data_IF_977708449711
#
_entry.id   IF_977708449711
#
_cell.length_a   1.000
_cell.length_b   1.000
_cell.length_c   1.000
_cell.angle_alpha   90.00
_cell.angle_beta   90.00
_cell.angle_gamma   90.00
#
_symmetry.space_group_name_H-M   'P 1'
#
loop_
_entity.id
_entity.type
_entity.pdbx_description
1 polymer ?
#
# COMPACT_ATOMS: atom_id res chain seq x y z
N UNK A 1 -13.20 -6.65 24.65
CA UNK A 1 -11.67 -7.23 23.51
C UNK A 1 -12.14 -8.65 23.03
N UNK A 2 -11.60 -9.41 21.76
CA UNK A 2 -11.53 -10.31 21.68
C UNK A 2 -9.97 -10.91 21.73
N UNK A 3 -9.99 -12.00 23.10
CA UNK A 3 -8.70 -12.13 23.44
C UNK A 3 -8.45 -13.28 22.50
N UNK A 4 -9.52 -14.34 21.89
CA UNK A 4 -9.18 -15.37 20.96
C UNK A 4 -8.58 -15.35 20.25
N UNK A 5 -8.99 -14.05 19.02
CA UNK A 5 -8.20 -13.39 17.91
C UNK A 5 -6.76 -13.30 18.59
N UNK A 6 -6.12 -12.55 19.59
CA UNK A 6 -4.96 -12.60 19.93
C UNK A 6 -3.93 -13.52 19.83
N UNK A 7 -4.64 -14.71 20.92
CA UNK A 7 -3.87 -15.91 20.77
C UNK A 7 -3.81 -16.43 19.37
N UNK A 8 -4.73 -16.86 18.53
CA UNK A 8 -4.74 -17.68 17.09
C UNK A 8 -3.66 -16.79 16.33
N UNK A 9 -3.68 -15.22 16.79
CA UNK A 9 -2.62 -14.66 15.72
C UNK A 9 -1.40 -15.01 16.28
N UNK A 10 -1.16 -14.99 17.17
CA UNK A 10 0.16 -14.95 17.99
C UNK A 10 0.72 -16.53 17.92
N UNK A 11 -0.53 -17.25 17.49
CA UNK A 11 0.17 -19.03 17.56
C UNK A 11 0.72 -19.44 18.63
N UNK A 12 -0.69 -19.02 20.03
CA UNK A 12 -0.28 -19.25 21.37
C UNK A 12 -1.17 -20.00 21.79
N UNK A 13 -1.18 -20.97 22.72
CA UNK A 13 -2.61 -21.35 23.44
C UNK A 13 -3.32 -20.35 24.52
N UNK A 14 -4.68 -20.32 24.22
CA UNK A 14 -4.90 -19.58 25.42
C UNK A 14 -4.96 -20.21 26.95
N UNK A 15 -4.48 -19.57 27.64
CA UNK A 15 -4.27 -19.66 28.93
C UNK A 15 -6.36 -19.97 29.55
N UNK A 16 -5.93 -21.12 30.83
CA UNK A 16 -7.29 -21.45 31.27
C UNK A 16 -7.66 -20.14 32.59
N UNK A 17 -6.38 -19.61 32.81
CA UNK A 17 -6.61 -18.82 34.25
C UNK A 17 -6.84 -17.32 33.51
N UNK A 18 -8.02 -16.76 33.45
CA UNK A 18 -7.74 -15.32 33.23
C UNK A 18 -6.96 -14.21 33.61
N UNK A 19 -6.42 -14.13 34.91
CA UNK A 19 -5.17 -13.44 35.07
C UNK A 19 -4.42 -13.35 34.69
N UNK A 20 -3.81 -14.61 33.83
CA UNK A 20 -2.51 -14.93 32.66
C UNK A 20 -2.89 -14.10 31.64
N UNK A 21 -3.88 -14.12 31.17
CA UNK A 21 -4.40 -13.48 30.04
C UNK A 21 -4.32 -11.55 29.85
N UNK A 22 -4.88 -11.36 31.34
CA UNK A 22 -4.96 -9.82 31.90
C UNK A 22 -3.48 -9.28 32.01
N UNK A 23 -2.62 -10.52 32.99
CA UNK A 23 -1.45 -9.46 32.97
C UNK A 23 -0.62 -9.46 31.39
N UNK A 24 -0.90 -11.00 30.49
CA UNK A 24 -0.08 -10.66 29.64
C UNK A 24 -0.70 -9.11 28.75
N UNK A 25 -2.11 -8.90 28.49
CA UNK A 25 -2.43 -7.92 27.68
C UNK A 25 -2.05 -6.27 28.82
N UNK A 26 -1.55 -6.41 29.85
CA UNK A 26 -1.12 -5.60 30.27
C UNK A 26 0.01 -5.11 29.93
N UNK A 27 0.97 -6.52 29.71
CA UNK A 27 2.67 -6.40 29.77
C UNK A 27 2.41 -5.91 27.92
N UNK A 28 1.28 -6.15 27.68
CA UNK A 28 1.40 -5.34 26.05
C UNK A 28 0.92 -4.30 25.59
N UNK A 29 0.97 -3.74 26.94
CA UNK A 29 0.17 -2.34 26.88
C UNK A 29 -1.55 -2.41 26.10
N UNK A 30 -1.92 -3.18 25.74
CA UNK A 30 -3.52 -2.95 25.69
C UNK A 30 -4.98 -2.81 26.99
N UNK A 31 -4.35 -3.51 28.28
CA UNK A 31 -5.11 -3.24 28.93
C UNK A 31 -4.29 -2.01 29.75
N UNK A 32 -5.12 -1.68 30.92
CA UNK A 32 -4.00 -1.41 32.36
C UNK A 32 -5.11 -1.17 33.54
N UNK A 33 -4.36 -1.93 34.59
CA UNK A 33 -4.93 -2.19 35.46
C UNK A 33 -5.53 -0.63 36.65
N UNK A 34 -6.62 -0.81 37.19
CA UNK A 34 -6.72 0.78 38.22
C UNK A 34 -6.68 0.05 39.22
N UNK A 35 -6.43 1.33 40.43
CA UNK A 35 -6.53 0.89 41.82
C UNK A 35 -7.61 0.35 42.47
N UNK A 36 -8.82 0.43 42.05
CA UNK A 36 -9.61 -0.36 42.13
C UNK A 36 -10.03 -1.88 41.79
N UNK A 37 -8.84 -2.35 41.46
CA UNK A 37 -8.67 -3.54 40.88
C UNK A 37 -9.94 -3.73 39.23
N UNK A 38 -10.55 -3.32 38.86
CA UNK A 38 -10.71 -3.29 37.20
C UNK A 38 -9.97 -2.75 36.45
N UNK A 39 -10.27 -3.06 34.99
CA UNK A 39 -9.24 -2.67 33.73
C UNK A 39 -9.47 -1.90 32.97
N UNK A 40 -8.94 -1.03 32.56
CA UNK A 40 -9.33 -0.21 31.60
C UNK A 40 -8.86 -0.57 30.04
N UNK A 41 -9.43 -0.81 29.06
CA UNK A 41 -8.87 -0.98 27.79
C UNK A 41 -8.61 0.03 27.06
N UNK A 42 -7.26 0.30 26.58
CA UNK A 42 -6.25 1.00 26.17
C UNK A 42 -6.75 1.50 24.45
N UNK A 43 -6.79 2.63 24.25
CA UNK A 43 -6.67 2.44 22.68
C UNK A 43 -5.86 1.73 21.53
N UNK A 44 -4.86 1.39 22.12
CA UNK A 44 -4.14 0.34 21.42
C UNK A 44 -4.55 -0.95 21.22
N UNK A 45 -5.29 -1.67 22.59
CA UNK A 45 -5.97 -2.74 22.49
C UNK A 45 -7.74 -2.60 21.92
N UNK A 46 -7.78 -1.76 22.19
CA UNK A 46 -9.34 -1.48 21.10
C UNK A 46 -9.56 -1.40 19.74
N UNK A 47 -8.39 -0.65 19.26
CA UNK A 47 -7.88 -0.35 18.16
C UNK A 47 -7.55 -2.00 17.41
N UNK A 48 -7.02 -3.01 18.33
CA UNK A 48 -6.63 -4.11 17.87
C UNK A 48 -7.69 -4.87 17.77
N UNK A 49 -7.73 -5.08 19.10
CA UNK A 49 -9.12 -6.52 19.34
C UNK A 49 -10.30 -5.70 19.98
N UNK A 50 -10.70 -4.72 19.54
CA UNK A 50 -12.33 -4.72 20.35
C UNK A 50 -13.02 -5.06 19.14
N UNK A 51 -14.32 -6.10 20.23
CA UNK A 51 -15.53 -6.41 19.41
C UNK A 51 -15.74 -5.90 18.51
N UNK A 52 -16.30 -4.36 18.91
CA UNK A 52 -16.43 -3.08 18.38
C UNK A 52 -16.36 -2.01 18.31
N UNK A 53 -15.81 -1.22 17.80
CA UNK A 53 -15.41 0.00 17.62
C UNK A 53 -16.27 0.82 17.46
N UNK A 54 -17.44 0.63 17.19
CA UNK A 54 -18.11 2.03 17.89
C UNK A 54 -18.44 2.06 19.07
N UNK A 55 -18.66 0.75 20.10
CA UNK A 55 -18.50 0.83 21.13
C UNK A 55 -17.57 1.90 22.11
N UNK A 56 -16.42 2.30 21.60
CA UNK A 56 -15.62 3.39 22.05
C UNK A 56 -16.09 4.64 21.58
N UNK A 57 -16.13 5.79 22.38
CA UNK A 57 -16.66 7.53 21.98
C UNK A 57 -15.89 8.07 21.29
N UNK A 58 -14.29 7.47 21.11
CA UNK A 58 -13.14 8.17 20.87
C UNK A 58 -12.95 7.43 19.22
N UNK A 59 -13.50 6.19 19.26
CA UNK A 59 -13.13 4.85 18.22
C UNK A 59 -14.01 5.13 17.09
N UNK A 60 -15.57 5.71 17.43
CA UNK A 60 -16.61 4.93 17.00
C UNK A 60 -16.57 5.34 15.10
N UNK A 61 -15.89 6.15 14.66
CA UNK A 61 -15.96 6.50 13.41
C UNK A 61 -14.46 6.33 13.05
N UNK A 62 -13.85 4.84 13.29
CA UNK A 62 -12.47 4.34 12.82
C UNK A 62 -12.85 2.52 12.14
N UNK A 63 -14.36 2.34 12.04
CA UNK A 63 -14.59 1.02 11.55
C UNK A 63 -14.00 1.42 9.80
N UNK A 64 -13.31 0.04 8.99
CA UNK A 64 -13.38 0.63 8.01
C UNK A 64 -14.36 0.11 7.03
N UNK A 65 -14.67 0.86 5.99
CA UNK A 65 -16.18 0.82 4.89
C UNK A 65 -15.08 0.69 3.89
N UNK A 66 -16.11 -0.54 3.38
CA UNK A 66 -15.99 -0.75 1.72
C UNK A 66 -17.08 -0.45 1.54
N UNK A 67 -17.19 0.18 -0.31
CA UNK A 67 -17.82 0.41 -0.89
C UNK A 67 -17.44 -0.19 -2.75
N UNK A 68 -18.63 -0.85 -2.85
CA UNK A 68 -18.70 -1.47 -4.22
C UNK A 68 -19.66 -0.70 -5.23
N UNK A 69 -19.07 -0.63 -5.95
CA UNK A 69 -19.56 0.53 -7.37
C UNK A 69 -19.87 -0.32 -8.32
N UNK A 70 -21.33 -0.35 -9.30
CA UNK A 70 -21.23 -0.87 -10.64
C UNK A 70 -20.92 -0.09 -11.89
N UNK A 71 -19.51 0.00 -12.52
CA UNK A 71 -18.80 0.90 -13.55
C UNK A 71 -17.89 1.40 -12.99
N UNK A 72 -17.16 2.68 -13.44
CA UNK A 72 -16.26 3.55 -13.22
C UNK A 72 -16.68 4.78 -12.18
N UNK A 73 -17.96 4.83 -11.65
CA UNK A 73 -17.98 6.01 -11.18
C UNK A 73 -19.32 6.04 -10.42
N UNK A 74 -18.93 6.86 -9.27
CA UNK A 74 -20.08 6.74 -7.77
C UNK A 74 -21.87 6.83 -7.80
N UNK A 75 -21.62 6.83 -9.19
CA UNK A 75 -23.29 6.52 -9.46
C UNK A 75 -24.14 5.77 -9.25
N UNK A 76 -23.71 4.19 -8.95
CA UNK A 76 -24.56 3.10 -8.70
C UNK A 76 -23.70 2.38 -7.68
N UNK A 77 -23.88 2.75 -6.58
CA UNK A 77 -23.44 1.78 -5.18
C UNK A 77 -24.17 0.58 -5.33
N UNK A 78 -23.55 -0.39 -5.30
CA UNK A 78 -24.19 -1.58 -4.98
C UNK A 78 -24.39 -2.45 -3.81
N UNK A 79 -23.47 -2.05 -3.28
CA UNK A 79 -23.01 -2.46 -1.67
C UNK A 79 -22.53 -1.95 -0.83
N UNK A 80 -22.34 -1.56 0.18
CA UNK A 80 -21.53 -1.28 1.52
C UNK A 80 -21.61 -2.04 2.65
N UNK A 81 -20.67 -2.14 3.14
CA UNK A 81 -19.80 -2.80 4.29
C UNK A 81 -19.25 -1.80 5.25
N UNK A 82 -19.53 -1.83 6.57
CA UNK A 82 -18.37 -1.53 7.79
C UNK A 82 -18.47 -2.50 8.81
N UNK A 83 -17.25 -2.65 9.02
CA UNK A 83 -16.62 -3.76 9.57
C UNK A 83 -15.73 -3.52 10.73
N UNK A 84 -16.53 -3.18 11.91
CA UNK A 84 -16.86 -3.22 13.25
C UNK A 84 -15.65 -3.57 13.89
N UNK A 85 -15.39 -4.89 14.14
CA UNK A 85 -14.00 -4.95 14.62
C UNK A 85 -12.27 -4.64 14.50
N UNK A 86 -11.91 -4.84 15.89
CA UNK A 86 -10.59 -4.25 15.73
C UNK A 86 -9.83 -4.76 14.64
N UNK A 87 -8.83 -3.54 14.13
CA UNK A 87 -8.01 -4.11 13.04
C UNK A 87 -7.44 -5.13 13.28
N UNK A 88 -6.99 -6.05 13.87
CA UNK A 88 -6.03 -7.42 13.90
C UNK A 88 -7.05 -7.94 13.90
N UNK A 89 -7.92 -8.33 15.11
CA UNK A 89 -9.35 -9.04 15.37
C UNK A 89 -10.24 -9.35 13.43
N UNK A 90 -10.31 -8.38 12.96
CA UNK A 90 -11.21 -8.31 12.20
C UNK A 90 -10.47 -8.16 10.04
N UNK A 91 -9.24 -7.93 10.54
CA UNK A 91 -8.40 -8.44 9.26
C UNK A 91 -9.01 -9.32 7.97
N UNK A 92 -8.46 -10.10 8.48
CA UNK A 92 -9.08 -11.62 7.65
C UNK A 92 -10.49 -11.11 7.16
N UNK A 93 -11.75 -10.52 8.04
CA UNK A 93 -12.97 -10.29 7.55
C UNK A 93 -13.03 -9.15 6.96
N UNK A 94 -12.30 -7.90 6.87
CA UNK A 94 -12.05 -7.06 5.69
C UNK A 94 -11.28 -7.54 4.27
N UNK A 95 -10.43 -8.18 4.17
CA UNK A 95 -9.95 -8.82 3.13
C UNK A 95 -11.29 -10.18 2.68
N UNK A 96 -11.85 -10.96 3.11
CA UNK A 96 -12.47 -11.56 2.55
C UNK A 96 -13.69 -11.11 1.91
N UNK A 97 -14.49 -9.78 2.51
CA UNK A 97 -14.93 -8.39 2.22
C UNK A 97 -14.65 -7.76 0.95
N UNK A 98 -13.60 -7.53 0.75
CA UNK A 98 -12.93 -7.04 -0.43
C UNK A 98 -12.43 -7.78 -1.67
N UNK A 99 -12.59 -9.29 -1.11
CA UNK A 99 -12.42 -10.54 -1.99
C UNK A 99 -13.62 -10.81 -2.79
N UNK A 100 -14.27 -10.61 -1.71
CA UNK A 100 -16.00 -10.82 -2.53
C UNK A 100 -16.46 -9.98 -3.41
N UNK A 101 -16.43 -8.81 -3.23
CA UNK A 101 -16.72 -7.49 -3.29
C UNK A 101 -15.83 -6.66 -4.44
N UNK A 102 -14.71 -8.06 -5.18
CA UNK A 102 -13.85 -6.78 -6.32
C UNK A 102 -14.57 -8.42 -7.16
N UNK A 103 -14.56 -6.85 -8.75
CA UNK A 103 -14.98 -7.90 -9.46
C UNK A 103 -13.79 -8.83 -10.03
N UNK A 104 -14.57 -9.57 -10.97
CA UNK A 104 -13.38 -11.49 -11.19
C UNK A 104 -13.69 -11.11 -12.83
N UNK A 105 -12.14 -11.40 -12.93
CA UNK A 105 -12.03 -11.95 -14.94
C UNK A 105 -12.23 -13.55 -14.88
N UNK A 106 -12.86 -13.69 -15.68
CA UNK A 106 -13.18 -14.77 -16.51
C UNK A 106 -12.10 -15.46 -17.27
N UNK A 107 -11.33 -16.51 -17.06
CA UNK A 107 -10.44 -17.05 -17.77
C UNK A 107 -10.53 -18.76 -18.47
N UNK A 108 -10.31 -19.51 -19.71
CA UNK A 108 -10.37 -21.08 -19.82
C UNK A 108 -9.28 -21.27 -19.66
N UNK A 109 -8.84 -22.20 -19.14
CA UNK A 109 -7.69 -22.87 -18.52
C UNK A 109 -8.23 -24.28 -18.93
N UNK A 110 -7.49 -25.37 -20.22
CA UNK A 110 -7.71 -26.60 -20.52
C UNK A 110 -8.92 -26.73 -20.45
N UNK A 111 -10.41 -25.90 -20.54
CA UNK A 111 -11.25 -26.35 -20.96
C UNK A 111 -12.25 -26.14 -19.33
N UNK A 112 -11.82 -25.58 -18.69
CA UNK A 112 -11.89 -25.43 -17.03
C UNK A 112 -12.31 -23.74 -17.11
N UNK A 113 -13.29 -23.13 -16.15
CA UNK A 113 -13.80 -21.61 -15.96
C UNK A 113 -13.17 -21.59 -15.14
N UNK A 114 -12.22 -20.63 -15.06
CA UNK A 114 -11.13 -20.19 -13.94
C UNK A 114 -11.50 -18.89 -13.62
N UNK A 115 -11.74 -18.19 -12.18
CA UNK A 115 -12.23 -17.14 -12.22
C UNK A 115 -10.98 -16.63 -11.38
N UNK A 116 -10.41 -15.34 -11.71
CA UNK A 116 -9.13 -14.21 -11.14
C UNK A 116 -9.75 -13.26 -10.47
N UNK A 117 -9.39 -12.54 -9.63
CA UNK A 117 -9.35 -11.42 -9.23
C UNK A 117 -8.60 -10.22 -10.13
N UNK A 118 -9.82 -9.43 -10.67
CA UNK A 118 -8.81 -7.73 -11.15
C UNK A 118 -8.02 -7.11 -10.48
N UNK A 119 -7.79 -7.73 -9.19
CA UNK A 119 -6.80 -6.62 -8.43
C UNK A 119 -5.65 -7.85 -7.45
N UNK A 120 -4.54 -7.53 -8.18
CA UNK A 120 -3.91 -8.69 -7.43
C UNK A 120 -3.58 -8.34 -5.45
N UNK A 121 -3.38 -9.89 -5.35
CA UNK A 121 -3.86 -10.24 -3.83
C UNK A 121 -2.69 -9.13 -2.72
N UNK A 122 -1.19 -8.84 -2.97
CA UNK A 122 -0.38 -8.64 -2.34
C UNK A 122 -0.37 -7.22 -2.57
N UNK A 123 -0.77 -6.46 -3.47
CA UNK A 123 -0.60 -4.88 -2.99
C UNK A 123 -1.75 -4.72 -2.17
N UNK A 124 -3.17 -5.48 -3.08
CA UNK A 124 -4.46 -5.21 -2.04
C UNK A 124 -4.24 -5.20 -0.21
N UNK A 125 -3.86 -6.36 0.02
CA UNK A 125 -3.70 -6.75 1.24
C UNK A 125 -2.77 -5.40 1.62
N UNK A 126 -1.91 -5.22 1.44
CA UNK A 126 -0.76 -4.24 2.04
C UNK A 126 -1.06 -2.74 2.24
N UNK A 127 -1.77 -2.34 0.96
CA UNK A 127 -2.73 -1.19 0.75
C UNK A 127 -3.73 -0.73 1.66
N UNK A 128 -4.76 -1.75 2.05
CA UNK A 128 -5.50 -2.21 3.05
C UNK A 128 -4.81 -2.11 4.64
N UNK A 129 -3.66 -2.85 4.66
CA UNK A 129 -2.87 -2.81 6.29
C UNK A 129 -2.56 -1.22 6.21
N UNK A 130 -1.69 -0.82 5.33
CA UNK A 130 -1.40 0.81 5.35
C UNK A 130 -1.94 1.57 5.56
N UNK A 131 -3.59 1.56 4.86
CA UNK A 131 -4.88 2.55 5.39
C UNK A 131 -5.03 2.50 6.68
N UNK A 132 -4.67 1.14 7.76
CA UNK A 132 -5.67 1.31 8.51
C UNK A 132 -4.29 1.85 9.61
N UNK A 133 -2.65 1.83 9.30
CA UNK A 133 -1.85 1.70 10.01
C UNK A 133 -1.53 3.53 10.14
N UNK A 134 -1.57 4.06 9.17
CA UNK A 134 -1.47 5.48 8.68
C UNK A 134 -2.23 6.28 8.97
N UNK A 135 -3.33 5.66 9.30
CA UNK A 135 -4.51 7.17 9.99
C UNK A 135 -4.22 7.94 11.06
N UNK A 136 -4.59 9.19 10.54
CA UNK A 136 -4.86 10.66 11.78
C UNK A 136 -6.14 9.63 12.27
N UNK A 137 -5.64 9.15 13.67
CA UNK A 137 -6.78 9.28 14.49
C UNK A 137 -7.01 10.41 15.39
N UNK A 138 -6.99 11.46 15.31
CA UNK A 138 -7.40 12.82 16.12
C UNK A 138 -8.48 13.57 14.64
N UNK A 139 -8.45 12.87 13.62
CA UNK A 139 -9.45 13.38 12.50
C UNK A 139 -10.84 12.76 12.79
N UNK A 140 -11.38 13.69 13.48
CA UNK A 140 -12.87 13.38 13.18
C UNK A 140 -13.49 12.90 12.29
N UNK A 141 -14.96 11.58 12.35
CA UNK A 141 -16.32 11.66 11.91
C UNK A 141 -15.61 11.24 10.75
N UNK A 142 -14.39 10.93 10.50
CA UNK A 142 -13.67 10.05 9.18
C UNK A 142 -13.08 8.53 9.90
N UNK A 143 -13.23 7.68 8.69
CA UNK A 143 -12.09 6.21 9.08
C UNK A 143 -11.82 5.83 7.76
N UNK A 144 -10.80 4.68 7.24
CA UNK A 144 -10.36 4.37 6.42
C UNK A 144 -11.45 3.78 5.13
N UNK A 145 -11.61 4.38 4.53
CA UNK A 145 -12.46 3.58 2.95
C UNK A 145 -11.81 2.87 1.88
N UNK A 146 -12.51 1.75 1.84
CA UNK A 146 -11.95 1.18 0.07
C UNK A 146 -13.25 1.00 -0.76
N UNK A 147 -12.74 1.89 -1.97
CA UNK A 147 -13.84 2.28 -2.74
C UNK A 147 -13.70 0.84 -3.92
N UNK A 148 -14.48 0.28 -4.41
CA UNK A 148 -14.21 -1.03 -5.28
C UNK A 148 -15.24 -0.53 -6.82
N UNK A 149 -14.21 -0.69 -8.01
CA UNK A 149 -14.89 -0.05 -9.15
C UNK A 149 -14.77 -1.16 -10.14
N UNK A 150 -15.29 -1.53 -11.51
CA UNK A 150 -14.80 -2.26 -11.94
C UNK A 150 -13.30 -2.02 -12.93
N UNK A 151 -12.94 -0.92 -12.77
CA UNK A 151 -11.72 -0.61 -13.46
C UNK A 151 -10.43 -0.08 -12.76
N UNK A 152 -10.63 0.18 -10.92
CA UNK A 152 -9.84 0.06 -10.03
C UNK A 152 -10.37 0.09 -8.80
N UNK A 153 -9.64 0.20 -8.04
CA UNK A 153 -9.39 0.34 -6.34
C UNK A 153 -9.10 1.42 -5.79
N UNK A 154 -10.13 1.93 -4.85
CA UNK A 154 -9.08 3.38 -4.51
C UNK A 154 -9.17 3.10 -2.68
N UNK A 155 -8.03 3.60 -2.05
CA UNK A 155 -8.29 3.34 -0.77
C UNK A 155 -7.87 4.42 -0.72
N UNK A 156 -8.89 5.45 0.02
CA UNK A 156 -8.76 6.49 1.13
C UNK A 156 -8.42 6.52 2.56
N UNK A 157 -7.56 6.96 3.16
CA UNK A 157 -7.08 7.11 4.25
C UNK A 157 -7.13 8.27 4.97
N UNK A 158 -7.63 8.72 6.23
CA UNK A 158 -7.54 10.25 6.95
C UNK A 158 -6.39 10.29 7.39
N UNK A 159 -5.79 11.44 6.98
CA UNK A 159 -4.33 12.07 7.16
C UNK A 159 -3.31 12.00 6.05
N UNK A 160 -2.73 13.34 5.92
CA UNK A 160 -1.91 13.74 4.81
C UNK A 160 -0.61 12.56 5.28
N UNK A 161 0.40 12.56 3.56
CA UNK A 161 1.38 11.68 4.39
C UNK A 161 2.59 11.98 5.54
N UNK A 162 2.89 11.82 6.08
CA UNK A 162 4.47 12.23 7.02
C UNK A 162 5.69 12.10 6.19
N UNK A 163 5.60 11.51 4.72
CA UNK A 163 6.85 12.15 3.75
C UNK A 163 6.40 12.40 2.09
N UNK A 164 7.02 12.77 1.44
CA UNK A 164 6.82 12.97 0.38
C UNK A 164 6.07 11.71 -0.66
N UNK A 165 4.91 11.85 -0.91
CA UNK A 165 4.28 10.70 -1.86
C UNK A 165 5.13 10.32 -2.83
N UNK A 166 5.87 11.19 -3.94
CA UNK A 166 6.75 10.57 -4.72
C UNK A 166 8.44 9.68 -4.25
N UNK A 167 8.43 10.00 -2.62
CA UNK A 167 9.63 9.47 -2.08
C UNK A 167 8.84 7.73 -1.26
N UNK A 168 8.03 7.78 -1.72
CA UNK A 168 7.38 6.18 -0.99
C UNK A 168 8.24 5.03 -0.99
N UNK A 169 8.82 5.00 -1.91
CA UNK A 169 10.06 3.82 -2.72
C UNK A 169 11.08 3.80 -1.82
N UNK A 170 11.87 5.25 -1.66
CA UNK A 170 13.02 5.32 -1.21
C UNK A 170 13.63 6.04 -0.14
N UNK A 171 12.38 6.90 0.90
CA UNK A 171 12.52 7.46 1.85
C UNK A 171 12.31 6.12 2.81
N UNK A 172 13.14 6.41 3.84
CA UNK A 172 12.94 5.67 5.26
C UNK A 172 11.38 5.69 5.48
N UNK A 173 10.66 4.41 6.25
CA UNK A 173 9.74 4.56 6.64
C UNK A 173 9.36 5.44 7.80
N UNK A 174 7.67 6.20 7.93
CA UNK A 174 7.96 6.85 8.97
C UNK A 174 6.38 6.42 8.85
N UNK A 175 5.71 5.90 10.40
CA UNK A 175 4.77 5.80 10.63
C UNK A 175 4.32 6.82 11.84
N UNK A 176 2.97 6.82 11.62
CA UNK A 176 2.09 8.08 12.94
C UNK A 176 1.60 7.05 14.14
N UNK A 177 1.57 6.03 13.78
CA UNK A 177 0.78 5.11 14.83
C UNK A 177 1.65 4.14 15.08
N UNK A 178 2.77 4.25 15.87
CA UNK A 178 4.27 3.25 15.35
C UNK A 178 4.05 2.04 16.88
N UNK A 179 2.93 2.21 17.61
CA UNK A 179 2.67 0.97 18.49
C UNK A 179 1.78 0.36 17.83
N UNK A 180 0.58 0.83 17.10
CA UNK A 180 -0.31 -0.02 16.00
C UNK A 180 0.87 -0.78 15.02
N UNK A 181 1.02 -0.13 14.19
CA UNK A 181 2.90 -0.43 13.35
C UNK A 181 2.95 -1.67 14.12
N UNK A 182 4.19 -1.29 15.11
CA UNK A 182 4.55 -2.73 15.64
C UNK A 182 3.62 -3.93 16.23
N UNK A 183 2.52 -3.46 16.85
CA UNK A 183 1.91 -4.57 16.88
C UNK A 183 1.26 -5.43 15.80
N UNK A 184 0.99 -4.69 14.90
CA UNK A 184 0.22 -5.40 13.29
C UNK A 184 1.33 -6.33 12.70
N UNK A 185 2.25 -5.60 12.70
CA UNK A 185 3.37 -6.06 11.94
C UNK A 185 4.01 -7.79 12.65
N UNK A 186 4.07 -7.53 14.19
CA UNK A 186 4.58 -9.09 14.70
C UNK A 186 3.57 -9.67 14.82
N UNK A 187 1.81 -9.55 14.62
CA UNK A 187 0.78 -10.58 14.13
C UNK A 187 0.83 -10.81 12.69
N UNK A 188 2.05 -10.13 11.85
CA UNK A 188 1.77 -10.81 10.70
C UNK A 188 0.69 -10.19 9.29
N UNK A 189 0.46 -9.01 9.68
CA UNK A 189 -1.15 -8.13 9.18
C UNK A 189 -0.16 -7.64 8.07
N UNK A 190 1.49 -6.74 8.66
CA UNK A 190 1.75 -5.51 7.73
C UNK A 190 3.34 -6.55 7.73
N UNK A 191 3.86 -6.03 6.42
CA UNK A 191 5.42 -6.45 6.50
C UNK A 191 6.06 -5.80 6.89
N UNK A 192 7.41 -5.79 6.74
CA UNK A 192 8.71 -5.23 7.84
C UNK A 192 8.83 -3.93 7.55
N UNK A 193 9.33 -2.87 8.12
CA UNK A 193 9.13 -1.60 7.76
C UNK A 193 10.28 -1.09 6.34
N UNK A 194 9.77 -0.31 5.78
CA UNK A 194 9.94 0.03 4.51
C UNK A 194 10.14 -0.73 2.94
N UNK A 195 9.52 -1.91 3.44
CA UNK A 195 9.31 -2.55 1.93
C UNK A 195 8.09 -2.92 1.23
N UNK A 196 6.66 -2.49 2.09
CA UNK A 196 5.50 -2.22 1.86
C UNK A 196 5.53 -1.93 0.45
N UNK A 197 5.43 -0.67 0.52
CA UNK A 197 5.00 0.07 -0.70
C UNK A 197 6.42 -0.42 -2.02
N UNK A 198 7.56 -0.72 -1.65
CA UNK A 198 8.20 -1.85 -2.59
C UNK A 198 7.61 -2.90 -3.31
N UNK A 199 7.21 -3.56 -2.19
CA UNK A 199 6.75 -4.70 -2.87
C UNK A 199 5.10 -4.64 -3.61
N UNK A 200 4.57 -3.49 -3.20
CA UNK A 200 3.27 -2.70 -4.10
C UNK A 200 3.68 -2.94 -5.96
N UNK A 201 5.08 -1.91 -6.07
CA UNK A 201 5.45 -1.76 -6.99
C UNK A 201 5.53 -2.84 -8.01
N UNK A 202 6.72 -3.71 -7.38
CA UNK A 202 7.10 -4.60 -7.72
C UNK A 202 6.37 -5.85 -8.22
N UNK A 203 5.03 -6.58 -7.35
CA UNK A 203 4.18 -6.91 -7.90
C UNK A 203 3.53 -5.90 -9.29
N UNK A 204 2.98 -5.21 -8.85
CA UNK A 204 2.51 -4.25 -10.21
C UNK A 204 3.51 -4.85 -11.45
N UNK A 205 4.73 -4.34 -11.20
CA UNK A 205 5.59 -3.96 -12.40
C UNK A 205 5.15 -5.98 -13.00
N UNK A 206 5.77 -6.83 -12.27
CA UNK A 206 5.64 -8.63 -12.56
C UNK A 206 4.43 -8.79 -13.68
N UNK A 207 3.18 -7.89 -13.31
CA UNK A 207 1.66 -8.21 -13.51
C UNK A 207 1.86 -7.29 -14.60
N UNK A 208 2.08 -6.33 -15.36
CA UNK A 208 2.76 -5.46 -16.19
C UNK A 208 1.39 -4.61 -16.18
N UNK A 209 0.98 -4.21 -15.01
CA UNK A 209 -0.43 -3.44 -14.63
C UNK A 209 -0.08 -1.93 -14.34
N UNK A 210 -1.00 -0.60 -15.04
CA UNK A 210 -0.66 0.74 -14.45
C UNK A 210 -0.15 1.02 -13.10
N UNK A 211 0.78 1.87 -13.08
CA UNK A 211 1.58 2.05 -11.83
C UNK A 211 0.30 2.60 -10.59
N UNK A 212 0.18 2.31 -9.60
CA UNK A 212 -0.66 3.12 -8.36
C UNK A 212 -0.37 4.51 -8.71
N UNK A 213 -1.60 5.15 -8.24
CA UNK A 213 -1.53 6.56 -8.24
C UNK A 213 -1.80 7.21 -6.70
N UNK A 214 -0.73 8.14 -6.20
CA UNK A 214 -1.15 8.30 -5.02
C UNK A 214 -1.51 10.03 -4.93
N UNK A 215 -2.74 10.48 -4.69
CA UNK A 215 -2.85 11.56 -4.20
C UNK A 215 -2.87 12.50 -2.99
N UNK A 216 -2.63 13.26 -2.35
CA UNK A 216 -2.97 13.98 -1.52
C UNK A 216 -4.16 15.05 -1.60
N UNK A 217 -5.13 14.64 -0.65
CA UNK A 217 -6.10 15.18 -1.42
C UNK A 217 -7.08 15.95 0.36
N UNK A 218 -6.87 17.15 0.52
CA UNK A 218 -7.24 17.67 2.12
C UNK A 218 -5.88 17.26 2.99
N UNK A 219 -6.81 16.79 3.45
CA UNK A 219 -5.89 16.03 4.91
C UNK A 219 -5.64 14.64 4.72
N UNK A 220 -5.84 14.03 3.64
CA UNK A 220 -6.14 12.89 3.27
C UNK A 220 -5.57 12.09 2.44
N UNK A 221 -4.87 11.12 2.53
CA UNK A 221 -4.13 10.13 1.48
C UNK A 221 -5.06 9.43 0.46
N UNK A 222 -5.39 9.26 -0.69
CA UNK A 222 -6.06 8.42 -1.93
C UNK A 222 -4.75 7.60 -2.49
N UNK A 223 -5.26 6.34 -2.39
CA UNK A 223 -4.39 5.42 -3.38
C UNK A 223 -5.33 4.65 -4.18
N UNK A 224 -4.79 4.81 -5.51
CA UNK A 224 -5.40 4.00 -6.98
C UNK A 224 -5.19 2.72 -7.44
N UNK A 225 -5.34 1.98 -6.54
CA UNK A 225 -5.09 0.85 -8.06
C UNK A 225 -5.97 -0.11 -9.30
N UNK A 226 -5.42 0.29 -10.26
CA UNK A 226 -6.23 -0.08 -11.35
C UNK A 226 -6.06 -1.83 -12.12
N UNK A 227 -6.73 -1.92 -12.26
CA UNK A 227 -7.04 -3.40 -12.97
C UNK A 227 -6.59 -3.42 -14.07
N UNK A 228 -6.00 -4.83 -14.85
CA UNK A 228 -5.21 -4.54 -15.52
C UNK A 228 -6.08 -4.08 -17.24
N UNK A 229 -5.63 -3.53 -17.78
CA UNK A 229 -5.39 -3.23 -19.43
C UNK A 229 -4.30 -3.05 -20.34
N UNK A 230 -4.61 -2.90 -21.76
CA UNK A 230 -3.81 -2.16 -23.05
C UNK A 230 -2.89 -1.79 -22.57
N UNK A 231 -2.21 -1.47 -22.82
CA UNK A 231 -0.75 -0.66 -22.58
C UNK A 231 -1.28 0.77 -23.69
N UNK A 232 -2.14 -0.10 -24.63
CA UNK A 232 -2.95 1.05 -25.70
C UNK A 232 -3.31 2.08 -24.97
N UNK A 233 -4.25 1.57 -24.38
CA UNK A 233 -5.32 2.75 -23.16
C UNK A 233 -4.46 3.26 -22.32
N UNK A 234 -3.21 3.42 -21.83
CA UNK A 234 -2.84 3.97 -20.89
C UNK A 234 -2.17 5.19 -21.49
N UNK A 235 -2.50 6.69 -20.71
CA UNK A 235 -2.25 8.30 -21.01
C UNK A 235 -1.04 7.88 -21.11
N UNK A 236 -0.19 9.11 -21.69
CA UNK A 236 1.19 9.75 -21.38
C UNK A 236 1.28 9.69 -19.92
N UNK A 237 0.80 10.53 -18.77
CA UNK A 237 0.74 10.60 -17.38
C UNK A 237 0.76 9.38 -17.19
N UNK A 238 0.52 8.72 -17.12
CA UNK A 238 -0.05 6.88 -16.47
C UNK A 238 1.61 6.54 -17.09
N UNK A 239 1.86 6.31 -17.53
CA UNK A 239 3.18 5.89 -18.77
C UNK A 239 4.37 6.54 -17.90
N UNK A 240 4.54 7.68 -17.96
CA UNK A 240 5.41 8.85 -17.15
C UNK A 240 5.65 8.33 -15.69
N UNK A 241 4.32 8.33 -15.01
CA UNK A 241 4.08 7.57 -13.78
C UNK A 241 4.36 6.47 -13.57
N UNK A 242 4.36 5.39 -14.08
CA UNK A 242 4.86 3.88 -14.33
C UNK A 242 6.52 3.96 -14.20
N UNK A 243 6.80 4.76 -15.60
CA UNK A 243 8.86 5.21 -15.79
C UNK A 243 9.16 5.61 -14.47
N UNK A 244 8.78 6.52 -13.79
CA UNK A 244 9.03 6.86 -12.52
C UNK A 244 9.35 6.00 -11.54
N UNK A 245 8.31 5.03 -11.21
CA UNK A 245 7.91 4.50 -9.77
C UNK A 245 9.19 3.04 -10.26
N UNK A 246 9.14 2.97 -11.51
CA UNK A 246 10.08 2.01 -12.00
C UNK A 246 11.41 2.13 -11.87
N UNK A 247 12.03 3.52 -12.40
CA UNK A 247 13.58 4.00 -11.87
C UNK A 247 13.69 4.08 -10.50
N UNK A 248 12.87 4.54 -9.35
CA UNK A 248 12.70 4.97 -8.12
C UNK A 248 13.35 2.94 -7.50
N UNK A 249 12.41 1.89 -8.27
CA UNK A 249 12.76 0.89 -7.81
C UNK A 249 13.85 0.10 -8.10
N UNK A 250 14.79 0.45 -9.63
CA UNK A 250 15.71 0.30 -10.01
C UNK A 250 17.18 0.99 -9.56
N UNK A 251 16.80 2.00 -8.71
CA UNK A 251 17.70 3.09 -7.69
C UNK A 251 17.94 2.22 -6.55
N UNK A 252 16.73 1.37 -5.71
CA UNK A 252 17.01 0.87 -4.28
C UNK A 252 17.46 -0.38 -4.87
N UNK A 253 17.30 -0.66 -5.79
CA UNK A 253 17.97 -2.24 -6.08
C UNK A 253 19.53 -2.00 -6.82
N UNK A 254 20.12 -0.76 -6.85
CA UNK A 254 21.40 -0.90 -7.20
C UNK A 254 21.62 -1.13 -8.57
N UNK A 255 20.33 -0.27 -9.30
CA UNK A 255 20.27 -0.86 -10.54
C UNK A 255 19.99 0.67 -11.53
N UNK A 256 20.07 0.68 -12.72
CA UNK A 256 19.56 1.93 -13.63
C UNK A 256 18.52 1.62 -14.42
N UNK A 257 17.78 2.65 -14.88
CA UNK A 257 16.82 2.25 -15.80
C UNK A 257 17.21 2.16 -17.46
N UNK A 258 16.68 1.41 -17.98
CA UNK A 258 17.39 1.29 -19.52
C UNK A 258 16.20 1.09 -20.45
N UNK A 259 16.61 1.13 -21.98
CA UNK A 259 15.35 0.98 -22.65
C UNK A 259 15.12 -0.82 -22.78
N UNK A 260 15.98 -1.63 -22.59
CA UNK A 260 15.59 -3.26 -22.21
C UNK A 260 14.45 -3.15 -20.77
N UNK A 261 14.80 -2.09 -19.63
CA UNK A 261 14.40 -2.77 -18.25
C UNK A 261 12.64 -2.13 -18.43
N UNK A 262 12.62 -0.80 -19.62
CA UNK A 262 10.93 -0.20 -20.08
C UNK A 262 10.70 -1.17 -21.08
N UNK A 263 11.10 -1.98 -22.09
CA UNK A 263 10.24 -2.98 -22.35
C UNK A 263 10.21 -4.24 -21.54
N UNK A 264 10.93 -4.51 -20.77
CA UNK A 264 10.03 -5.38 -19.70
C UNK A 264 9.22 -4.94 -18.77
N UNK A 265 8.95 -3.80 -18.45
CA UNK A 265 7.96 -3.00 -17.52
C UNK A 265 6.88 -3.03 -18.27
N UNK A 266 6.48 -2.54 -19.36
CA UNK A 266 5.19 -2.73 -20.68
C UNK A 266 5.00 -3.99 -21.10
N UNK A 267 5.99 -5.09 -21.01
CA UNK A 267 5.86 -6.30 -22.21
C UNK A 267 5.93 -6.04 -23.61
N UNK A 268 7.17 -4.94 -23.81
CA UNK A 268 7.21 -4.17 -25.10
C UNK A 268 8.21 -5.22 -25.74
N UNK A 269 8.24 -6.17 -27.17
CA UNK A 269 8.76 -6.80 -27.51
C UNK A 269 9.81 -6.15 -28.37
N UNK A 270 11.08 -6.78 -28.63
CA UNK A 270 12.56 -6.29 -28.47
C UNK A 270 12.44 -5.50 -30.20
N UNK A 271 11.85 -5.79 -31.30
CA UNK A 271 11.52 -4.90 -32.32
C UNK A 271 10.76 -3.85 -32.75
N UNK A 272 10.07 -3.52 -31.03
CA UNK A 272 9.60 -1.97 -30.96
C UNK A 272 10.34 -1.52 -29.92
N UNK A 273 11.89 -1.96 -29.63
CA UNK A 273 12.53 -0.64 -28.67
C UNK A 273 12.47 0.85 -28.94
N UNK A 274 11.96 1.26 -30.24
CA UNK A 274 11.85 2.72 -30.35
C UNK A 274 10.42 3.18 -29.63
N UNK A 275 9.48 2.22 -29.38
CA UNK A 275 8.43 2.99 -28.43
C UNK A 275 8.79 2.74 -27.00
N UNK A 276 10.11 2.03 -26.85
CA UNK A 276 10.59 2.42 -25.45
C UNK A 276 11.24 3.88 -24.97
N UNK A 277 12.02 3.58 -26.43
CA UNK A 277 12.94 4.90 -26.35
C UNK A 277 11.98 6.36 -26.17
N UNK A 278 10.77 6.49 -27.16
CA UNK A 278 9.74 7.74 -26.68
C UNK A 278 9.03 7.50 -25.59
N UNK A 279 9.18 6.46 -24.76
CA UNK A 279 8.31 6.83 -23.57
C UNK A 279 9.76 7.17 -22.42
N UNK A 280 10.69 6.94 -22.55
CA UNK A 280 12.15 7.62 -21.66
C UNK A 280 11.44 8.89 -22.44
N UNK A 281 12.12 9.34 -23.36
CA UNK A 281 11.68 10.61 -23.78
C UNK A 281 10.66 11.44 -23.03
N UNK A 282 9.55 11.04 -23.00
CA UNK A 282 8.39 11.73 -22.36
C UNK A 282 8.52 11.91 -21.12
N UNK A 283 9.19 10.76 -20.64
CA UNK A 283 9.23 10.73 -18.96
C UNK A 283 10.60 11.69 -18.57
N UNK A 284 11.91 11.74 -19.61
CA UNK A 284 12.60 13.02 -19.57
C UNK A 284 11.90 14.46 -19.62
N UNK A 285 11.03 14.58 -20.66
CA UNK A 285 10.39 15.82 -20.51
C UNK A 285 9.84 16.00 -19.63
N UNK A 286 9.08 15.24 -18.79
CA UNK A 286 8.23 15.16 -17.50
C UNK A 286 9.48 15.62 -16.59
N UNK A 287 10.89 15.54 -16.56
CA UNK A 287 11.49 15.74 -15.57
C UNK A 287 11.33 14.77 -14.26
N UNK A 288 11.20 13.74 -14.64
CA UNK A 288 10.70 12.00 -13.68
C UNK A 288 12.02 11.63 -13.62
N UNK A 289 12.62 11.79 -14.47
CA UNK A 289 14.06 10.70 -14.69
C UNK A 289 15.41 12.03 -15.25
N UNK A 290 16.41 11.94 -15.05
CA UNK A 290 17.17 12.37 -15.65
C UNK A 290 18.42 11.17 -15.91
N UNK A 291 20.03 11.55 -17.24
CA UNK A 291 19.93 10.42 -17.78
C UNK A 291 21.56 10.50 -16.64
N UNK A 292 22.34 9.22 -16.32
CA UNK A 292 22.96 8.83 -15.29
C UNK A 292 24.33 9.27 -15.84
N UNK A 293 24.67 8.82 -17.02
CA UNK A 293 26.02 9.62 -17.78
C UNK A 293 25.78 10.98 -18.74
N UNK A 294 26.01 12.12 -18.50
CA UNK A 294 26.58 12.93 -19.48
C UNK A 294 27.33 12.55 -20.73
N UNK A 295 28.00 11.63 -20.71
CA UNK A 295 29.19 11.14 -21.58
C UNK A 295 28.60 9.91 -22.74
N UNK A 296 27.56 8.89 -22.13
CA UNK A 296 27.36 8.00 -22.53
C UNK A 296 27.06 8.14 -24.04
N UNK A 297 27.29 7.34 -24.66
CA UNK A 297 26.95 7.36 -26.20
C UNK A 297 25.10 6.75 -26.07
N UNK A 298 24.47 7.18 -27.51
CA UNK A 298 23.20 6.60 -27.80
C UNK A 298 22.76 5.65 -27.55
N UNK A 299 23.62 4.49 -27.78
CA UNK A 299 22.96 2.68 -27.66
C UNK A 299 22.69 2.66 -26.03
N UNK A 300 23.03 3.21 -24.98
CA UNK A 300 23.23 2.56 -23.80
C UNK A 300 23.00 3.65 -22.60
N UNK A 301 21.83 4.39 -22.98
CA UNK A 301 21.79 5.03 -22.25
C UNK A 301 21.04 4.61 -20.71
N UNK A 302 21.46 5.32 -19.82
CA UNK A 302 20.96 4.61 -18.32
C UNK A 302 20.61 5.90 -17.67
N UNK A 303 19.01 6.08 -16.95
CA UNK A 303 18.46 6.90 -16.18
C UNK A 303 18.70 6.69 -14.80
N UNK A 304 18.46 7.53 -13.70
CA UNK A 304 18.09 7.64 -12.69
C UNK A 304 16.72 8.61 -12.44
N UNK A 305 16.35 8.21 -11.42
CA UNK A 305 14.82 9.13 -10.67
C UNK A 305 15.96 10.59 -10.73
N UNK A 306 14.40 11.55 -11.22
CA UNK A 306 15.29 12.84 -10.84
C UNK A 306 16.37 13.83 -9.76
N UNK A 307 15.43 13.03 -8.46
CA UNK A 307 16.37 13.44 -7.15
C UNK A 307 17.43 12.80 -7.12
N UNK A 308 17.91 11.51 -7.85
CA UNK A 308 19.37 10.61 -7.23
C UNK A 308 20.13 11.72 -8.26
N UNK A 309 20.20 12.62 -8.65
CA UNK A 309 21.61 13.64 -9.40
C UNK A 309 22.07 14.34 -8.48
N UNK A 310 21.46 14.58 -7.34
CA UNK A 310 22.54 15.64 -5.99
C UNK A 310 23.22 14.92 -5.36
N UNK A 311 22.64 13.51 -5.37
CA UNK A 311 23.31 12.53 -4.52
C UNK A 311 24.63 12.18 -4.85
N UNK A 312 24.72 12.37 -6.45
CA UNK A 312 26.07 11.63 -6.93
C UNK A 312 27.16 12.45 -7.19
N UNK A 313 26.75 14.08 -7.28
CA UNK A 313 27.38 15.33 -6.96
C UNK A 313 28.05 15.54 -5.56
N UNK A 314 27.38 15.01 -4.32
CA UNK A 314 27.91 15.14 -2.85
C UNK A 314 28.69 14.32 -2.97
N UNK A 315 28.88 12.93 -3.47
CA UNK A 315 29.61 12.07 -3.12
C UNK A 315 31.20 12.04 -3.95
N UNK A 316 31.17 13.07 -5.04
CA UNK A 316 32.15 13.34 -5.91
C UNK A 316 32.76 14.42 -5.46
N UNK A 317 32.26 15.44 -4.27
CA UNK A 317 32.85 16.63 -4.02
C UNK A 317 33.43 15.83 -2.72
N UNK A 318 33.31 15.36 -1.74
CA UNK A 318 33.68 14.77 -0.58
C UNK A 318 34.66 14.39 -0.73
N UNK A 319 35.09 13.03 -2.50
CA UNK A 319 36.08 12.43 -2.21
C UNK A 319 37.41 13.15 -2.93
N UNK A 320 36.84 14.61 -3.35
CA UNK A 320 38.02 15.82 -3.72
C UNK A 320 38.74 16.01 -2.89
N UNK A 321 38.26 16.35 -1.51
CA UNK A 321 38.90 16.96 -0.28
C UNK A 321 40.03 16.46 0.43
N UNK A 322 39.68 14.73 0.38
CA UNK A 322 40.66 14.14 0.90
C UNK A 322 41.85 13.25 0.06
#
# INVERSE_FOLDING_TARGET
MNYESYYALTKMTVPQDAMVILNQFENEQLIQQRDDQSWDILNLGALAFGRNLEDTDTLGRKPARIVRYSGSGRWHQSEEEELKAGYASGFAEIMDCVRRLTPKNETFNGGFRKQESRFPDVPVRELIANALIHQDFTARGVGPMIEIFDDRMEVLNPGAPLIDARLFITAPPKSRNEALSKLLRRLGICEEQGIGWDRIVQEIELLQLPAPRIEVIHDSTRITLYAARPLSTMSPSERVEAIYQHACLQYVNGTTVTNASIRKRFGIHQRNSAKASRFLADALTAGVIVTADSNGGRKFKKYLPYWAQDSTDQNMTAQSDA
#
